data_IF_602625367878
#
_entry.id   IF_602625367878
#
_cell.length_a   1.000
_cell.length_b   1.000
_cell.length_c   1.000
_cell.angle_alpha   90.00
_cell.angle_beta   90.00
_cell.angle_gamma   90.00
#
_symmetry.space_group_name_H-M   'P 1'
#
loop_
_entity.id
_entity.type
_entity.pdbx_description
1 polymer ?
#
# COMPACT_ATOMS: atom_id res chain seq x y z
N UNK A 1 19.23 6.99 27.88
CA UNK A 1 19.13 7.39 29.00
C UNK A 1 18.71 6.59 29.73
N UNK A 2 17.24 5.24 29.30
CA UNK A 2 17.01 4.49 30.25
C UNK A 2 18.22 2.81 30.27
N UNK A 3 18.84 2.70 29.04
CA UNK A 3 19.55 1.65 28.96
C UNK A 3 20.56 2.15 30.03
N UNK A 4 20.97 3.55 30.10
CA UNK A 4 22.33 3.80 31.21
C UNK A 4 21.76 3.59 32.46
N UNK A 5 20.67 4.16 32.56
CA UNK A 5 20.29 4.83 33.94
C UNK A 5 19.91 3.22 34.89
N UNK A 6 19.39 2.03 33.90
CA UNK A 6 18.68 1.17 34.79
C UNK A 6 19.56 0.03 34.64
N UNK A 7 20.91 0.03 33.82
CA UNK A 7 21.86 -0.53 33.25
C UNK A 7 21.05 -1.87 32.24
N UNK A 8 20.68 -1.76 31.67
CA UNK A 8 19.79 -2.38 30.48
C UNK A 8 20.64 -2.64 29.27
N UNK A 9 20.55 -3.52 28.55
CA UNK A 9 20.95 -3.35 27.28
C UNK A 9 20.44 -2.64 26.22
N UNK A 10 20.83 -3.04 24.82
CA UNK A 10 20.53 -1.74 23.97
C UNK A 10 19.37 -1.99 23.59
N UNK A 11 18.21 -0.85 23.10
CA UNK A 11 16.74 -1.03 22.90
C UNK A 11 15.96 -1.81 23.93
N UNK A 12 16.12 -0.85 25.41
CA UNK A 12 15.45 -1.66 26.52
C UNK A 12 13.79 -1.60 26.36
N UNK A 13 13.43 -1.11 25.45
CA UNK A 13 11.76 -0.50 25.23
C UNK A 13 11.18 -0.90 23.65
N UNK A 14 10.34 -1.69 23.72
CA UNK A 14 9.61 -1.69 22.68
C UNK A 14 8.65 -0.43 22.23
N UNK A 15 8.79 0.24 21.14
CA UNK A 15 8.37 1.20 20.43
C UNK A 15 7.04 0.81 19.80
N UNK A 16 5.91 1.63 19.43
CA UNK A 16 4.79 1.55 18.46
C UNK A 16 5.01 2.90 17.83
N UNK A 17 5.09 2.98 16.44
CA UNK A 17 5.31 4.12 15.29
C UNK A 17 4.03 4.05 14.94
N UNK A 18 3.34 4.73 15.26
CA UNK A 18 2.23 5.51 15.34
C UNK A 18 1.81 6.59 13.66
N UNK A 19 1.04 6.19 12.90
CA UNK A 19 0.93 6.81 11.58
C UNK A 19 2.27 7.32 10.59
N UNK A 20 2.67 6.15 10.39
CA UNK A 20 4.02 5.95 9.47
C UNK A 20 4.10 6.00 7.93
N UNK A 21 3.12 6.25 7.50
CA UNK A 21 2.57 6.53 6.04
C UNK A 21 2.77 8.10 5.84
N UNK A 22 3.76 8.45 4.97
CA UNK A 22 4.80 9.50 4.38
C UNK A 22 5.91 9.57 5.36
N UNK A 23 6.26 8.69 5.83
CA UNK A 23 7.79 8.74 6.12
C UNK A 23 8.64 8.17 5.54
N UNK A 24 9.87 9.14 5.56
CA UNK A 24 11.30 8.91 4.59
C UNK A 24 11.69 7.28 5.31
N UNK A 25 11.95 6.59 3.68
CA UNK A 25 12.73 5.45 4.58
C UNK A 25 14.29 5.28 5.27
N UNK A 26 14.65 6.50 5.81
CA UNK A 26 15.75 6.79 6.21
C UNK A 26 14.91 6.97 8.05
N UNK A 27 13.77 7.75 7.67
CA UNK A 27 12.91 7.84 9.21
C UNK A 27 12.83 6.49 9.46
N UNK A 28 12.36 5.76 9.14
CA UNK A 28 11.93 4.37 9.13
C UNK A 28 12.80 3.30 10.12
N UNK A 29 13.93 3.15 8.90
CA UNK A 29 14.93 2.56 8.91
C UNK A 29 15.68 3.17 10.61
N UNK A 30 16.22 4.50 10.80
CA UNK A 30 16.06 5.05 12.40
C UNK A 30 15.42 4.97 13.41
N UNK A 31 13.96 4.72 12.99
CA UNK A 31 13.07 4.09 13.76
C UNK A 31 13.57 2.96 14.63
N UNK A 32 13.22 1.77 13.64
CA UNK A 32 13.87 0.72 13.38
C UNK A 32 15.24 0.33 14.35
N UNK A 33 16.20 1.11 14.36
CA UNK A 33 17.21 1.44 14.89
C UNK A 33 17.23 1.64 16.25
N UNK A 34 16.46 2.37 16.85
CA UNK A 34 15.72 2.76 18.47
C UNK A 34 15.25 2.06 19.02
N UNK A 35 14.36 0.89 18.21
CA UNK A 35 13.47 -0.16 19.12
C UNK A 35 11.77 -0.13 18.45
N UNK A 36 11.84 0.47 17.76
CA UNK A 36 10.24 0.47 17.00
C UNK A 36 10.31 -1.28 16.92
N UNK A 37 9.14 -1.80 16.95
CA UNK A 37 8.82 -2.84 16.77
C UNK A 37 7.60 -3.12 16.27
N UNK A 38 6.86 -1.85 15.39
CA UNK A 38 5.47 -1.88 14.76
C UNK A 38 5.56 -0.57 14.25
N UNK A 39 4.83 -0.63 12.71
CA UNK A 39 4.35 0.81 12.31
C UNK A 39 2.72 0.58 11.74
N UNK A 40 2.28 1.42 12.11
CA UNK A 40 1.36 0.95 11.34
C UNK A 40 0.93 2.08 10.48
N UNK A 41 0.50 1.61 9.05
CA UNK A 41 0.79 2.19 7.75
C UNK A 41 -0.90 1.36 7.04
N UNK A 42 -1.43 3.00 6.86
CA UNK A 42 -2.37 2.93 6.49
C UNK A 42 -2.98 3.98 4.92
N UNK A 43 -2.89 4.92 5.44
CA UNK A 43 -2.82 6.17 4.33
C UNK A 43 -2.47 5.81 3.11
N UNK A 44 -1.07 5.06 3.15
CA UNK A 44 -0.40 4.79 1.43
C UNK A 44 -1.15 3.38 1.26
N UNK A 45 -1.77 3.00 1.50
CA UNK A 45 -1.90 1.52 1.48
C UNK A 45 -3.41 1.64 0.54
N UNK A 46 -4.71 2.89 1.38
CA UNK A 46 -5.79 3.06 0.54
C UNK A 46 -5.51 4.22 -0.52
N UNK A 47 -4.33 4.83 -0.56
CA UNK A 47 -4.06 5.66 -1.99
C UNK A 47 -3.56 4.57 -2.71
N UNK A 48 -2.98 3.63 -2.84
CA UNK A 48 -1.96 2.64 -3.97
C UNK A 48 -3.52 2.00 -4.13
N UNK A 49 -4.78 1.31 -3.29
CA UNK A 49 -5.68 0.92 -3.62
C UNK A 49 -6.45 2.27 -4.73
N UNK A 50 -7.03 2.83 -4.29
CA UNK A 50 -7.38 4.27 -4.90
C UNK A 50 -6.58 4.41 -6.31
N UNK A 51 -5.44 4.44 -6.17
CA UNK A 51 -4.68 4.71 -7.59
C UNK A 51 -4.93 3.99 -8.35
N UNK A 52 -4.84 2.56 -8.26
CA UNK A 52 -5.49 1.37 -9.36
C UNK A 52 -6.97 1.76 -9.60
N UNK A 53 -8.03 1.92 -9.29
CA UNK A 53 -8.69 1.97 -9.59
C UNK A 53 -9.17 3.63 -10.44
N UNK A 54 -8.36 4.26 -10.21
CA UNK A 54 -8.42 5.45 -10.74
C UNK A 54 -7.98 5.66 -12.59
N UNK A 55 -6.53 4.92 -12.28
CA UNK A 55 -6.06 4.87 -13.21
C UNK A 55 -6.63 3.73 -14.34
N UNK A 56 -7.26 2.63 -13.94
CA UNK A 56 -7.98 1.68 -14.36
C UNK A 56 -9.19 2.86 -15.02
N UNK A 57 -9.97 3.73 -14.79
CA UNK A 57 -10.88 4.42 -14.61
C UNK A 57 -10.55 5.01 -15.88
N UNK A 58 -9.16 5.61 -15.66
CA UNK A 58 -9.06 6.77 -16.83
C UNK A 58 -8.41 6.41 -18.30
N UNK A 59 -7.92 5.26 -18.19
CA UNK A 59 -7.52 4.33 -19.17
C UNK A 59 -8.90 3.91 -19.76
N UNK A 60 -10.33 3.67 -19.42
CA UNK A 60 -10.97 2.84 -19.90
C UNK A 60 -11.99 4.02 -19.79
N UNK A 61 -12.13 5.09 -20.13
CA UNK A 61 -13.41 5.87 -19.86
C UNK A 61 -14.50 6.01 -20.84
N UNK A 62 -13.68 5.66 -22.13
CA UNK A 62 -14.71 5.59 -23.36
C UNK A 62 -15.94 4.16 -23.21
N UNK A 63 -15.14 3.56 -22.51
CA UNK A 63 -15.65 2.10 -22.43
C UNK A 63 -16.80 2.05 -21.48
N UNK A 64 -16.47 2.74 -20.44
CA UNK A 64 -17.14 3.19 -19.08
C UNK A 64 -18.37 3.84 -19.12
N UNK A 65 -18.90 4.87 -20.18
CA UNK A 65 -19.84 5.78 -20.08
C UNK A 65 -20.93 4.83 -20.29
N UNK A 66 -21.24 3.60 -20.83
CA UNK A 66 -22.58 3.34 -21.34
C UNK A 66 -22.27 1.81 -21.18
N UNK A 67 -23.48 0.69 -21.27
CA UNK A 67 -23.25 -0.77 -21.01
C UNK A 67 -23.36 -1.18 -22.11
N UNK A 68 -23.69 -0.36 -23.58
CA UNK A 68 -23.77 -0.50 -24.71
C UNK A 68 -23.25 0.51 -26.07
N UNK A 69 -22.30 0.07 -26.48
CA UNK A 69 -21.55 1.62 -27.54
C UNK A 69 -20.55 2.08 -26.90
N UNK A 70 -19.66 1.76 -27.97
CA UNK A 70 -18.09 2.63 -27.76
C UNK A 70 -17.31 2.85 -28.75
N UNK A 71 -15.68 3.33 -28.55
CA UNK A 71 -15.13 3.61 -29.88
C UNK A 71 -15.15 2.70 -30.80
N UNK A 72 -15.77 1.19 -30.42
CA UNK A 72 -15.14 0.36 -31.67
C UNK A 72 -16.70 0.18 -32.09
N UNK A 73 -18.20 0.51 -32.12
CA UNK A 73 -19.19 0.66 -32.37
C UNK A 73 -20.11 0.99 -31.18
N UNK A 74 -21.02 1.12 -32.04
CA UNK A 74 -22.20 1.42 -31.67
C UNK A 74 -23.24 0.52 -30.46
N UNK A 75 -22.99 -1.15 -30.72
CA UNK A 75 -23.57 -2.09 -30.61
C UNK A 75 -22.56 -3.38 -29.58
N UNK A 76 -21.46 -2.40 -29.93
CA UNK A 76 -20.59 -3.12 -29.11
C UNK A 76 -20.87 -3.19 -27.32
N UNK A 77 -20.94 -4.21 -26.48
CA UNK A 77 -20.79 -4.53 -25.47
C UNK A 77 -19.80 -3.74 -24.26
N UNK A 78 -20.01 -3.45 -23.27
CA UNK A 78 -19.12 -2.52 -22.43
C UNK A 78 -19.06 -3.56 -21.13
N UNK A 79 -19.39 -5.07 -21.12
CA UNK A 79 -19.09 -5.53 -20.04
C UNK A 79 -17.72 -6.18 -19.35
N UNK A 80 -17.09 -6.10 -20.00
CA UNK A 80 -15.87 -6.88 -19.95
C UNK A 80 -14.79 -6.06 -19.54
N UNK A 81 -15.68 -4.45 -19.41
CA UNK A 81 -14.51 -3.04 -19.05
C UNK A 81 -15.14 -2.65 -17.71
N UNK A 82 -16.47 -2.55 -17.07
CA UNK A 82 -16.96 -2.49 -16.06
C UNK A 82 -17.32 -3.51 -14.96
N UNK A 83 -17.07 -4.20 -15.25
CA UNK A 83 -17.17 -5.94 -14.65
C UNK A 83 -16.06 -5.31 -13.45
N UNK A 84 -16.86 -5.95 -11.60
CA UNK A 84 -16.21 -4.72 -10.72
C UNK A 84 -14.79 -6.37 -10.66
N UNK A 85 -14.80 -7.18 -10.65
CA UNK A 85 -14.15 -7.85 -10.86
C UNK A 85 -12.78 -7.55 -11.53
N UNK A 86 -12.76 -6.47 -12.30
CA UNK A 86 -11.78 -6.10 -13.58
C UNK A 86 -10.90 -5.24 -12.67
N UNK A 87 -11.65 -3.66 -12.64
CA UNK A 87 -10.76 -2.85 -11.85
C UNK A 87 -10.77 -3.05 -10.06
N UNK A 88 -11.30 -3.88 -9.32
CA UNK A 88 -10.65 -4.33 -8.05
C UNK A 88 -9.85 -5.20 -8.02
N UNK A 89 -9.44 -6.21 -9.17
CA UNK A 89 -7.95 -7.22 -9.28
C UNK A 89 -7.21 -6.00 -9.44
N UNK A 90 -7.55 -5.29 -10.43
CA UNK A 90 -6.21 -3.99 -10.39
C UNK A 90 -6.09 -3.17 -9.46
N UNK A 91 -6.78 -2.96 -8.56
CA UNK A 91 -6.55 -2.11 -6.98
C UNK A 91 -6.00 -2.88 -6.25
N UNK A 92 -6.06 -3.96 -6.32
CA UNK A 92 -5.39 -4.96 -5.26
C UNK A 92 -4.27 -5.39 -5.43
N UNK A 93 -3.72 -5.59 -6.77
CA UNK A 93 -2.32 -5.64 -7.30
C UNK A 93 -1.25 -4.40 -7.19
N UNK A 94 -2.20 -3.29 -6.93
CA UNK A 94 -1.72 -1.76 -6.72
C UNK A 94 -1.16 -2.16 -5.35
N UNK A 95 -2.62 -1.92 -4.68
CA UNK A 95 -2.27 -2.74 -3.12
C UNK A 95 -0.87 -3.58 -2.63
N UNK A 96 -0.83 -4.94 -3.12
CA UNK A 96 0.10 -5.47 -2.87
C UNK A 96 1.30 -5.12 -3.10
N UNK A 97 1.66 -4.40 -4.15
CA UNK A 97 2.61 -3.97 -4.70
C UNK A 97 3.11 -3.02 -3.33
N UNK A 98 2.76 -2.17 -3.09
CA UNK A 98 2.61 -1.10 -1.71
C UNK A 98 3.19 -2.05 -0.93
N UNK A 99 2.10 -2.90 -0.02
CA UNK A 99 2.49 -3.38 0.51
C UNK A 99 4.01 -4.60 1.10
N UNK A 100 4.37 -5.17 -0.57
CA UNK A 100 5.49 -5.82 -0.39
C UNK A 100 6.54 -4.32 -0.56
N UNK A 101 6.37 -3.45 -1.07
CA UNK A 101 7.58 -2.33 -0.62
C UNK A 101 7.60 -1.97 1.21
N UNK A 102 6.24 -1.98 1.81
CA UNK A 102 5.88 -1.61 2.91
C UNK A 102 6.92 -2.77 4.31
N UNK A 103 6.98 -4.02 3.58
CA UNK A 103 7.55 -5.31 4.24
C UNK A 103 9.54 -4.70 4.30
N UNK A 104 9.33 -4.61 3.05
CA UNK A 104 10.89 -4.36 2.32
C UNK A 104 11.34 -3.22 3.07
N UNK A 105 10.59 -2.20 3.22
CA UNK A 105 11.23 -0.66 4.09
C UNK A 105 10.96 -1.09 5.97
N UNK A 106 10.18 -1.86 6.57
CA UNK A 106 10.32 -2.74 7.40
C UNK A 106 11.79 -3.76 7.59
N UNK A 107 12.00 -3.92 6.91
CA UNK A 107 13.11 -5.22 6.74
C UNK A 107 12.17 -6.54 7.62
N UNK A 108 11.11 -6.85 6.99
CA UNK A 108 10.13 -7.83 7.48
C UNK A 108 10.21 -8.80 6.35
N UNK A 109 10.88 -9.10 5.59
CA UNK A 109 10.93 -10.10 4.78
C UNK A 109 12.01 -11.24 5.01
N UNK A 110 11.31 -12.69 4.93
CA UNK A 110 11.81 -13.82 5.24
C UNK A 110 12.35 -14.15 7.29
N UNK A 111 11.26 -13.27 7.81
CA UNK A 111 11.50 -13.24 9.18
C UNK A 111 10.80 -14.39 10.17
N UNK A 112 9.95 -15.21 9.58
CA UNK A 112 8.98 -16.02 9.68
C UNK A 112 9.94 -17.48 9.71
N UNK A 113 10.78 -18.16 10.15
CA UNK A 113 11.21 -19.11 10.54
C UNK A 113 10.74 -20.26 11.38
#
# INVERSE_FOLDING_TARGET
YVSKKFNLGKNPIDFVFHGGSGSSLSEIREAIGYGVVKMNIDTDLQFAFTEGVRDYIVENIDFLKTQIGNPNGLSEPNKKFYDPRKWLRIAEESFNQRLIKAFEDLNNINTLN
#
